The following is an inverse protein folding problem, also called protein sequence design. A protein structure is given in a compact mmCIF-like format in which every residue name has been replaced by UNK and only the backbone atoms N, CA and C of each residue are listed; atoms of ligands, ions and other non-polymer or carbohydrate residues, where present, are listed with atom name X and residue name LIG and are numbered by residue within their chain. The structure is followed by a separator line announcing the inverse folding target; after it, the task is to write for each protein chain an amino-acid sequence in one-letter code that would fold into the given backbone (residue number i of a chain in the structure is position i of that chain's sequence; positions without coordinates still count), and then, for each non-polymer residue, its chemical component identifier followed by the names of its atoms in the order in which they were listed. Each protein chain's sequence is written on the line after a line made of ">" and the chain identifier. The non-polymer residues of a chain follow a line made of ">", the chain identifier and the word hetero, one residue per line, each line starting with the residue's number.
data_IF_443038257459
#
_entry.id   IF_443038257459
#
_cell.length_a   1.000
_cell.length_b   1.000
_cell.length_c   1.000
_cell.angle_alpha   90.00
_cell.angle_beta   90.00
_cell.angle_gamma   90.00
#
_symmetry.space_group_name_H-M   'P 1'
#
loop_
_entity.id
_entity.type
_entity.pdbx_description
1 polymer ?
#
# COMPACT_ATOMS: atom_id res chain seq x y z
N UNK A 1 -6.99 47.07 -45.41
CA UNK A 1 -8.43 46.22 -44.86
C UNK A 1 -8.18 44.64 -44.88
N UNK A 2 -6.40 44.33 -45.15
CA UNK A 2 -6.41 43.09 -45.49
C UNK A 2 -5.57 42.45 -44.30
N UNK A 3 -4.93 43.57 -43.02
CA UNK A 3 -4.29 43.26 -42.05
C UNK A 3 -4.72 42.30 -40.98
N UNK A 4 -6.26 42.65 -41.01
CA UNK A 4 -6.86 41.80 -39.62
C UNK A 4 -7.37 40.43 -39.90
N UNK A 5 -7.15 39.75 -41.07
CA UNK A 5 -7.52 38.76 -40.78
C UNK A 5 -6.38 37.72 -40.08
N UNK A 6 -4.99 38.37 -40.40
CA UNK A 6 -3.85 37.53 -39.74
C UNK A 6 -3.66 37.34 -38.51
N UNK A 7 -4.43 38.19 -37.78
CA UNK A 7 -4.26 38.24 -36.07
C UNK A 7 -5.44 37.35 -35.34
N UNK A 8 -6.38 36.60 -36.36
CA UNK A 8 -7.26 35.83 -35.48
C UNK A 8 -6.66 34.14 -35.43
N UNK A 9 -5.51 34.17 -36.40
CA UNK A 9 -5.32 32.75 -36.86
C UNK A 9 -3.94 32.19 -36.01
N UNK A 10 -3.20 33.62 -34.81
CA UNK A 10 -2.58 32.90 -33.84
C UNK A 10 -2.09 33.06 -32.73
N UNK A 11 -4.28 32.71 -32.49
CA UNK A 11 -4.94 32.50 -31.19
C UNK A 11 -5.04 30.87 -30.75
N UNK A 12 -5.25 30.03 -32.13
CA UNK A 12 -5.76 28.64 -32.11
C UNK A 12 -4.95 27.86 -31.37
N UNK A 13 -3.19 27.83 -31.37
CA UNK A 13 -2.75 26.93 -31.18
C UNK A 13 -1.73 26.92 -29.63
N UNK A 14 -2.82 27.43 -28.76
CA UNK A 14 -2.02 27.09 -27.59
C UNK A 14 -3.62 26.00 -27.01
N UNK A 15 -3.72 24.71 -27.24
CA UNK A 15 -3.69 23.43 -26.56
C UNK A 15 -3.12 23.32 -25.32
N UNK A 16 -2.68 23.91 -24.65
CA UNK A 16 -2.13 22.61 -23.73
C UNK A 16 -2.75 21.66 -23.62
N UNK A 17 -1.86 20.90 -24.26
CA UNK A 17 -2.29 19.03 -23.65
C UNK A 17 -1.66 18.88 -22.19
N UNK A 18 -2.39 19.04 -21.07
CA UNK A 18 -2.23 18.99 -20.16
C UNK A 18 -2.41 17.34 -19.88
N UNK A 19 -1.13 16.61 -20.05
CA UNK A 19 -0.75 15.27 -20.15
C UNK A 19 -0.92 15.00 -18.59
N UNK A 20 -2.25 14.85 -17.91
CA UNK A 20 -2.58 14.59 -16.71
C UNK A 20 -1.53 13.10 -16.18
N UNK A 21 -0.63 12.98 -15.25
CA UNK A 21 -0.10 11.88 -15.04
C UNK A 21 -1.19 10.69 -14.79
N UNK A 22 -1.99 10.38 -15.81
CA UNK A 22 -3.27 9.14 -15.37
C UNK A 22 -2.57 7.72 -14.55
N UNK A 23 -2.81 8.07 -13.34
CA UNK A 23 -2.20 7.20 -12.03
C UNK A 23 -3.24 6.50 -12.75
N UNK A 24 -3.41 4.83 -13.09
CA UNK A 24 -3.59 3.68 -13.78
C UNK A 24 -4.10 3.03 -12.33
N UNK A 25 -4.83 2.89 -11.41
CA UNK A 25 -5.49 2.51 -9.93
C UNK A 25 -5.19 0.62 -10.50
N UNK A 26 -4.80 0.24 -9.67
CA UNK A 26 -4.54 -1.79 -9.21
C UNK A 26 -5.67 -1.56 -9.23
N UNK A 27 -6.02 -2.68 -10.31
CA UNK A 27 -7.22 -3.50 -10.22
C UNK A 27 -7.59 -3.93 -8.94
N UNK A 28 -8.70 -4.25 -8.50
CA UNK A 28 -9.19 -4.74 -7.36
C UNK A 28 -8.98 -6.42 -7.32
N UNK A 29 -8.72 -7.00 -6.21
CA UNK A 29 -7.72 -8.52 -6.16
C UNK A 29 -6.71 -8.96 -6.61
N UNK A 30 -5.97 -7.97 -6.94
CA UNK A 30 -4.66 -7.50 -7.50
C UNK A 30 -3.63 -7.33 -6.41
N UNK A 31 -2.42 -8.09 -5.88
CA UNK A 31 -1.72 -7.65 -5.34
C UNK A 31 -0.45 -6.71 -5.47
N UNK A 32 -0.58 -5.65 -5.05
CA UNK A 32 0.25 -4.16 -5.57
C UNK A 32 2.07 -4.21 -4.73
N UNK A 33 2.34 -4.37 -4.98
CA UNK A 33 4.35 -4.02 -4.41
C UNK A 33 4.76 -2.59 -4.21
N UNK A 34 4.69 -2.68 -3.08
CA UNK A 34 5.05 -1.27 -2.20
C UNK A 34 5.62 -1.44 -1.56
N UNK A 35 6.16 -0.06 -1.19
CA UNK A 35 7.37 0.63 -0.43
C UNK A 35 6.89 1.29 0.75
N UNK A 36 7.23 1.62 2.11
CA UNK A 36 6.59 2.52 3.47
C UNK A 36 8.54 3.42 3.74
N UNK A 37 7.92 4.29 3.38
CA UNK A 37 9.74 5.06 3.89
C UNK A 37 10.03 5.37 4.75
N UNK A 38 8.42 5.45 5.79
CA UNK A 38 9.15 5.87 7.36
C UNK A 38 9.31 4.52 8.07
N UNK A 39 8.57 3.60 7.80
CA UNK A 39 9.20 2.35 8.14
C UNK A 39 10.56 1.43 7.79
N UNK A 40 10.70 1.63 6.45
CA UNK A 40 11.15 1.21 5.75
C UNK A 40 11.09 -0.31 5.33
N UNK A 41 9.75 -0.60 5.36
CA UNK A 41 9.69 -1.52 4.49
C UNK A 41 9.05 -2.07 3.07
N UNK A 42 9.40 -3.00 2.84
CA UNK A 42 8.60 -3.22 1.42
C UNK A 42 7.03 -4.24 1.93
N UNK A 43 6.23 -4.15 1.09
CA UNK A 43 5.04 -4.97 1.57
C UNK A 43 4.31 -4.70 0.26
N UNK A 44 3.17 -6.09 0.14
CA UNK A 44 2.26 -6.35 -1.30
C UNK A 44 1.05 -5.89 -0.07
N UNK A 45 0.18 -5.31 -1.22
CA UNK A 45 -1.43 -4.99 -0.71
C UNK A 45 -2.52 -5.00 -1.53
N UNK A 46 -2.71 -6.09 -1.43
CA UNK A 46 -4.48 -6.42 -2.40
C UNK A 46 -5.60 -5.65 -1.43
N UNK A 47 -6.26 -5.01 -2.73
CA UNK A 47 -7.59 -4.64 -1.88
C UNK A 47 -8.73 -5.39 -3.04
N UNK A 48 -9.58 -5.98 -1.74
CA UNK A 48 -11.01 -6.58 -1.86
C UNK A 48 -12.10 -5.91 -2.69
N UNK A 49 -12.17 -4.71 -1.69
CA UNK A 49 -13.33 -3.54 -1.35
C UNK A 49 -12.66 -2.14 -0.56
N UNK A 50 -13.20 -1.22 -0.35
CA UNK A 50 -13.03 -0.53 0.54
C UNK A 50 -12.73 -0.76 1.89
N UNK A 51 -13.43 -1.79 2.43
CA UNK A 51 -13.55 -2.06 3.58
C UNK A 51 -12.52 -3.61 4.06
N UNK A 52 -11.71 -4.09 3.15
CA UNK A 52 -11.15 -5.50 2.99
C UNK A 52 -9.70 -5.38 2.32
N UNK A 53 -8.82 -6.00 2.79
CA UNK A 53 -7.56 -5.98 2.36
C UNK A 53 -6.96 -6.80 2.57
N UNK A 54 -6.01 -7.15 2.02
CA UNK A 54 -4.89 -8.04 2.27
C UNK A 54 -3.28 -7.46 2.48
N UNK A 55 -2.27 -7.73 3.30
CA UNK A 55 -0.91 -7.01 3.58
C UNK A 55 -0.21 -8.23 3.91
N UNK A 56 0.75 -8.28 3.15
CA UNK A 56 1.89 -9.10 3.23
C UNK A 56 2.95 -8.36 2.93
N UNK A 57 3.60 -8.08 4.51
CA UNK A 57 4.94 -7.82 5.48
C UNK A 57 6.13 -8.24 4.70
N UNK A 58 6.87 -8.47 3.97
CA UNK A 58 8.35 -9.07 3.80
C UNK A 58 9.10 -9.10 5.04
N UNK A 59 9.19 -10.33 4.92
CA UNK A 59 10.29 -10.79 6.01
C UNK A 59 11.81 -10.03 5.83
N UNK A 60 12.29 -9.94 6.67
CA UNK A 60 13.76 -9.25 6.59
C UNK A 60 14.49 -10.50 7.83
N UNK A 61 14.91 -9.72 8.92
CA UNK A 61 15.32 -10.17 10.23
C UNK A 61 14.47 -9.49 11.01
N UNK A 62 14.94 -10.17 12.76
CA UNK A 62 14.16 -10.21 13.65
C UNK A 62 14.53 -8.88 14.66
N UNK A 63 15.35 -8.02 14.03
CA UNK A 63 15.37 -6.62 14.29
C UNK A 63 14.61 -5.78 13.64
N UNK A 64 14.03 -5.85 12.23
CA UNK A 64 13.03 -5.43 11.66
C UNK A 64 11.43 -5.22 12.06
N UNK A 65 11.41 -6.69 13.43
CA UNK A 65 9.93 -6.99 13.29
C UNK A 65 9.01 -6.42 13.96
N UNK A 66 9.82 -5.34 14.98
CA UNK A 66 8.73 -4.20 15.53
C UNK A 66 8.69 -3.11 14.75
N UNK A 67 9.25 -3.06 13.62
CA UNK A 67 9.29 -1.71 12.85
C UNK A 67 8.00 -2.57 11.84
N UNK A 68 8.24 -3.72 11.76
CA UNK A 68 7.12 -4.11 10.34
C UNK A 68 5.80 -4.62 10.98
N UNK A 69 5.79 -4.58 12.15
CA UNK A 69 4.47 -4.98 13.21
C UNK A 69 4.30 -3.64 13.54
N UNK A 70 4.49 -2.42 13.67
CA UNK A 70 4.23 -1.11 13.87
C UNK A 70 3.68 -0.63 12.45
N UNK A 71 4.63 -1.40 11.41
CA UNK A 71 3.71 -0.56 9.88
C UNK A 71 2.44 -1.08 10.27
N UNK A 72 2.39 -2.60 10.19
CA UNK A 72 1.28 -3.26 9.78
C UNK A 72 -0.14 -2.06 10.52
N UNK A 73 0.10 -2.41 11.87
CA UNK A 73 -1.20 -1.45 12.49
C UNK A 73 -1.81 -0.09 12.04
N UNK A 74 -0.18 0.99 11.93
CA UNK A 74 -0.59 2.17 11.47
C UNK A 74 -1.14 2.12 10.08
N UNK A 75 -0.72 1.40 8.93
CA UNK A 75 -0.66 1.63 8.04
C UNK A 75 -2.68 0.91 7.86
N UNK A 76 -3.13 -0.10 8.44
CA UNK A 76 -4.57 -0.91 8.87
C UNK A 76 -5.18 0.09 9.03
N UNK A 77 -5.39 0.68 10.01
CA UNK A 77 -5.51 2.27 10.53
C UNK A 77 -6.08 3.49 9.55
N UNK A 78 -4.77 3.60 8.42
CA UNK A 78 -4.71 4.76 7.97
C UNK A 78 -5.67 4.12 6.60
N UNK A 79 -5.75 2.81 6.28
CA UNK A 79 -6.59 2.27 5.18
C UNK A 79 -7.98 2.43 5.28
N UNK A 80 -8.17 2.01 6.61
CA UNK A 80 -9.79 2.17 7.56
C UNK A 80 -10.39 3.53 8.05
N UNK A 81 -9.58 4.44 7.54
CA UNK A 81 -10.01 6.24 7.38
C UNK A 81 -10.96 6.39 8.60
N UNK A 82 -11.10 6.33 9.76
CA UNK A 82 -11.55 6.58 10.72
C UNK A 82 -12.36 5.28 11.27
N UNK A 83 -12.86 4.39 10.33
CA UNK A 83 -13.55 3.11 10.85
C UNK A 83 -12.13 2.41 11.92
N UNK A 84 -12.60 1.30 12.61
CA UNK A 84 -11.96 0.47 12.94
C UNK A 84 -11.01 -0.46 12.09
N UNK A 85 -10.26 -0.88 12.38
CA UNK A 85 -9.60 -1.91 11.53
C UNK A 85 -9.31 -3.10 12.77
N UNK A 86 -10.10 -4.42 11.80
CA UNK A 86 -9.61 -5.73 12.18
C UNK A 86 -8.79 -6.46 11.73
N UNK A 87 -7.73 -6.88 12.35
CA UNK A 87 -6.78 -7.27 11.76
C UNK A 87 -6.51 -8.89 12.41
N UNK A 88 -6.76 -9.74 11.27
CA UNK A 88 -6.13 -11.11 11.58
C UNK A 88 -5.05 -11.65 10.83
N UNK A 89 -4.13 -11.96 11.78
CA UNK A 89 -2.87 -12.45 11.32
C UNK A 89 -2.96 -14.21 10.75
N UNK A 90 -2.17 -14.18 9.45
CA UNK A 90 -2.57 -15.40 8.56
C UNK A 90 -1.03 -16.47 8.54
N UNK A 91 0.20 -15.96 8.71
CA UNK A 91 1.21 -15.56 9.03
C UNK A 91 2.30 -14.85 9.60
N UNK A 92 3.85 -15.17 10.13
CA UNK A 92 4.89 -14.42 10.13
C UNK A 92 4.81 -14.51 11.98
N UNK A 93 3.76 -15.01 12.85
CA UNK A 93 3.95 -15.69 14.31
C UNK A 93 4.39 -17.12 14.03
N UNK A 94 5.51 -17.22 14.92
CA UNK A 94 6.12 -18.59 15.29
C UNK A 94 5.21 -18.81 16.72
N UNK A 95 4.66 -19.64 16.13
CA UNK A 95 4.19 -20.89 17.12
C UNK A 95 5.35 -22.15 17.39
N UNK A 96 6.09 -21.80 18.84
CA UNK A 96 6.46 -22.89 19.47
C UNK A 96 5.97 -24.06 20.80
N UNK A 97 5.70 -24.97 20.60
CA UNK A 97 5.36 -25.97 21.60
C UNK A 97 6.65 -26.06 22.68
N UNK A 98 7.59 -25.70 22.36
CA UNK A 98 8.99 -25.56 22.79
C UNK A 98 10.13 -24.21 22.52
N UNK A 99 10.39 -23.57 23.44
CA UNK A 99 11.70 -22.69 23.25
C UNK A 99 12.54 -23.74 22.31
N UNK A 100 12.42 -22.93 21.15
CA UNK A 100 14.01 -23.89 19.95
C UNK A 100 15.35 -23.36 21.10
N UNK A 101 16.02 -24.30 21.06
CA UNK A 101 18.11 -24.07 21.31
C UNK A 101 18.13 -23.47 20.16
N UNK A 102 17.87 -23.01 19.13
CA UNK A 102 18.53 -22.25 17.90
C UNK A 102 17.57 -21.31 17.46
N UNK A 103 17.59 -20.50 17.71
CA UNK A 103 16.72 -19.44 16.77
C UNK A 103 16.62 -19.35 15.65
N UNK A 104 15.35 -19.72 15.08
CA UNK A 104 15.34 -19.36 13.36
C UNK A 104 16.61 -18.34 12.55
N UNK A 105 16.88 -19.14 11.57
CA UNK A 105 17.62 -17.86 10.60
C UNK A 105 16.43 -17.20 10.08
N UNK A 106 15.66 -17.49 9.46
CA UNK A 106 14.53 -16.88 8.68
C UNK A 106 13.14 -16.51 9.25
N UNK A 107 12.37 -15.70 9.37
CA UNK A 107 11.32 -15.42 9.48
C UNK A 107 10.25 -15.73 8.39
N UNK A 108 8.92 -16.22 8.75
CA UNK A 108 8.29 -15.80 7.39
C UNK A 108 7.80 -14.31 7.22
N UNK A 109 7.40 -14.16 6.30
CA UNK A 109 6.33 -13.05 5.53
C UNK A 109 4.88 -12.78 6.75
N UNK A 110 5.38 -11.36 7.32
CA UNK A 110 4.08 -11.19 8.14
C UNK A 110 2.79 -11.21 7.91
N UNK A 111 1.67 -12.09 7.41
CA UNK A 111 0.71 -11.55 6.23
C UNK A 111 -0.67 -11.50 7.39
N UNK A 112 -1.76 -10.43 7.25
CA UNK A 112 -2.80 -10.28 7.90
C UNK A 112 -3.69 -9.50 6.88
N UNK A 113 -4.97 -10.31 7.15
CA UNK A 113 -6.41 -9.51 6.78
C UNK A 113 -7.02 -8.66 7.31
N UNK A 114 -7.27 -7.03 6.75
CA UNK A 114 -7.21 -6.15 7.03
C UNK A 114 -8.98 -5.96 6.92
N UNK A 115 -10.21 -5.99 8.08
CA UNK A 115 -11.35 -5.44 7.60
C UNK A 115 -11.51 -4.04 8.31
N UNK A 116 -12.53 -3.08 7.86
CA UNK A 116 -12.46 -1.98 8.37
C UNK A 116 -14.13 -2.39 8.79
N UNK A 117 -14.03 -2.08 10.15
CA UNK A 117 -15.37 -2.13 10.84
C UNK A 117 -15.80 -1.10 11.65
N UNK A 118 -17.14 -0.56 10.99
CA UNK A 118 -17.99 0.74 12.26
C UNK A 118 -17.32 0.63 13.29
N UNK A 119 -17.07 2.18 13.70
CA UNK A 119 -17.45 2.33 15.01
C UNK A 119 -18.37 2.67 16.04
#
# INVERSE_FOLDING_TARGET
>A
MKSTWIRLVAISILSWTLAACHHTPTPMGKPEKLYDFDHKVHYEQTKFNDNHYFLSVRSDDYAHFTKQSVFLLRHSEKLCQGMNAQLTLQKGVQDFERLPTHPRAYQPDLQAEVKCVPK
#
